data_IF_994484009800
#
_entry.id   IF_994484009800
#
_cell.length_a   1.000
_cell.length_b   1.000
_cell.length_c   1.000
_cell.angle_alpha   90.00
_cell.angle_beta   90.00
_cell.angle_gamma   90.00
#
_symmetry.space_group_name_H-M   'P 1'
#
loop_
_entity.id
_entity.type
_entity.pdbx_description
1 polymer ?
#
# COMPACT_ATOMS: atom_id res chain seq x y z
N UNK A 1 15.20 9.73 -12.13
CA UNK A 1 14.76 10.23 -10.73
C UNK A 1 13.80 9.37 -9.50
N UNK A 2 14.61 8.17 -9.39
CA UNK A 2 13.37 6.73 -9.10
C UNK A 2 13.75 7.28 -7.26
N UNK A 3 12.43 6.05 -6.84
CA UNK A 3 12.22 6.95 -5.08
C UNK A 3 10.99 7.28 -4.62
N UNK A 4 10.84 6.81 -3.29
CA UNK A 4 9.82 6.98 -2.89
C UNK A 4 9.69 8.85 -2.53
N UNK A 5 9.16 9.98 -2.68
CA UNK A 5 9.81 11.04 -1.93
C UNK A 5 9.43 11.14 -0.99
N UNK A 6 10.10 11.89 -0.34
CA UNK A 6 10.16 12.08 1.44
C UNK A 6 8.42 12.87 1.44
N UNK A 7 7.78 13.70 0.59
CA UNK A 7 6.84 14.55 1.19
C UNK A 7 5.46 13.71 0.41
N UNK A 8 5.93 12.85 0.17
CA UNK A 8 4.93 11.81 -0.58
C UNK A 8 3.81 12.16 0.01
N UNK A 9 2.16 12.42 -0.46
CA UNK A 9 1.10 12.70 0.02
C UNK A 9 0.18 11.93 1.02
N UNK A 10 0.70 10.85 2.12
CA UNK A 10 0.13 9.88 2.60
C UNK A 10 -0.27 10.61 3.40
N UNK A 11 -1.11 11.67 4.37
CA UNK A 11 -1.71 12.17 5.28
C UNK A 11 -3.43 12.02 4.99
N UNK A 12 -3.93 11.95 3.70
CA UNK A 12 -5.07 11.97 3.18
C UNK A 12 -5.82 10.24 3.64
N UNK A 13 -4.81 9.59 4.19
CA UNK A 13 -5.62 8.31 4.15
C UNK A 13 -5.62 7.86 5.48
N UNK A 14 -5.14 9.00 6.50
CA UNK A 14 -4.85 8.54 7.73
C UNK A 14 -6.56 8.99 8.13
N UNK A 15 -6.74 8.05 9.29
CA UNK A 15 -7.98 7.98 9.81
C UNK A 15 -9.03 7.17 8.90
N UNK A 16 -8.89 7.03 7.43
CA UNK A 16 -9.70 6.15 6.50
C UNK A 16 -9.60 4.69 6.79
N UNK A 17 -10.71 4.19 6.81
CA UNK A 17 -11.05 2.71 6.27
C UNK A 17 -10.64 2.29 4.76
N UNK A 18 -10.08 1.09 4.92
CA UNK A 18 -9.67 0.38 3.81
C UNK A 18 -11.13 -0.28 3.38
N UNK A 19 -11.85 0.05 2.39
CA UNK A 19 -13.51 -0.54 2.37
C UNK A 19 -13.23 -1.60 1.12
N UNK A 20 -12.22 -1.43 0.34
CA UNK A 20 -11.82 -2.43 -0.81
C UNK A 20 -10.61 -2.66 -1.34
N UNK A 21 -10.61 -3.70 -1.76
CA UNK A 21 -9.17 -4.65 -2.03
C UNK A 21 -9.67 -5.14 -3.33
N UNK A 22 -8.96 -4.49 -4.24
CA UNK A 22 -9.18 -4.90 -5.81
C UNK A 22 -7.91 -5.71 -6.33
N UNK A 23 -7.73 -7.03 -6.73
CA UNK A 23 -6.59 -7.70 -6.80
C UNK A 23 -6.70 -8.41 -8.47
N UNK A 24 -5.57 -7.54 -9.23
CA UNK A 24 -5.44 -7.75 -10.71
C UNK A 24 -4.03 -8.88 -10.81
N UNK A 25 -4.33 -8.79 -12.01
CA UNK A 25 -3.15 -9.81 -12.48
C UNK A 25 -2.00 -9.37 -12.09
N UNK A 26 -1.41 -7.61 -12.29
CA UNK A 26 -0.23 -7.62 -11.78
C UNK A 26 -0.38 -6.32 -10.87
N UNK A 27 -1.51 -6.04 -10.23
CA UNK A 27 -1.51 -5.16 -9.41
C UNK A 27 -2.43 -5.23 -8.54
N UNK A 28 -2.13 -5.04 -7.34
CA UNK A 28 -3.27 -4.69 -5.90
C UNK A 28 -3.85 -3.22 -6.08
N UNK A 29 -5.06 -2.96 -5.90
CA UNK A 29 -5.52 -1.85 -5.33
C UNK A 29 -5.82 -1.53 -3.93
N UNK A 30 -5.59 -0.93 -3.63
CA UNK A 30 -6.31 -0.52 -1.58
C UNK A 30 -7.73 0.98 -1.98
N UNK A 31 -8.65 0.77 -1.95
CA UNK A 31 -9.10 1.96 -1.79
C UNK A 31 -9.64 2.21 -0.16
N UNK A 32 -9.75 3.74 -0.52
CA UNK A 32 -10.35 4.14 1.52
C UNK A 32 -11.18 4.63 1.05
N UNK A 33 -12.00 4.63 2.11
CA UNK A 33 -13.20 5.68 2.13
C UNK A 33 -13.17 7.22 2.05
N UNK A 34 -13.88 7.99 0.97
CA UNK A 34 -13.73 9.09 1.18
C UNK A 34 -12.03 9.94 1.05
N UNK A 35 -11.33 8.92 0.82
CA UNK A 35 -9.63 9.74 0.41
C UNK A 35 -9.08 9.41 -0.79
N UNK A 36 -9.44 8.64 -1.43
CA UNK A 36 -9.20 7.61 -2.57
C UNK A 36 -8.56 6.64 -2.80
N UNK A 37 -7.35 6.03 -3.44
CA UNK A 37 -6.83 4.92 -3.77
C UNK A 37 -5.21 4.68 -3.91
N UNK A 38 -4.80 3.58 -3.61
CA UNK A 38 -3.16 3.62 -3.74
C UNK A 38 -3.42 2.37 -4.55
N UNK A 39 -2.90 2.08 -6.09
CA UNK A 39 -2.44 1.67 -7.12
C UNK A 39 -1.07 0.79 -6.81
N UNK A 40 -1.15 -0.56 -6.55
CA UNK A 40 0.53 -1.06 -6.47
C UNK A 40 0.66 -1.83 -7.38
N UNK A 41 1.50 -1.85 -8.06
CA UNK A 41 2.53 -2.39 -9.56
C UNK A 41 3.61 -3.71 -9.01
N UNK A 42 4.53 -2.75 -7.93
CA UNK A 42 5.97 -3.33 -7.52
C UNK A 42 5.45 -4.59 -6.16
N UNK A 43 6.60 -4.52 -5.75
CA UNK A 43 7.01 -5.66 -4.00
C UNK A 43 5.88 -4.34 -2.75
N UNK A 44 5.34 -5.43 -2.41
CA UNK A 44 4.53 -5.21 -0.75
C UNK A 44 4.28 -6.38 -0.30
N UNK A 45 4.83 -5.78 1.17
CA UNK A 45 4.31 -6.87 2.31
C UNK A 45 3.46 -6.53 3.04
N UNK A 46 2.66 -7.04 3.30
CA UNK A 46 1.66 -7.16 5.29
C UNK A 46 2.32 -7.87 6.04
N UNK A 47 2.23 -7.09 7.23
CA UNK A 47 3.23 -7.90 8.56
C UNK A 47 2.03 -7.81 9.51
N UNK A 48 2.28 -8.77 10.06
CA UNK A 48 1.25 -8.83 11.78
C UNK A 48 1.73 -8.22 12.66
N UNK A 49 1.00 -7.63 13.84
CA UNK A 49 1.99 -6.28 14.59
C UNK A 49 2.70 -7.20 15.12
N UNK A 50 3.60 -8.38 15.44
CA UNK A 50 4.61 -9.12 15.96
C UNK A 50 5.72 -8.84 15.16
N UNK A 51 5.56 -8.45 13.75
CA UNK A 51 6.66 -8.42 12.69
C UNK A 51 6.61 -9.41 11.74
N UNK A 52 5.70 -10.53 11.86
CA UNK A 52 5.70 -11.70 10.95
C UNK A 52 5.30 -11.31 9.83
N UNK A 53 5.49 -11.82 8.49
CA UNK A 53 5.26 -11.78 7.33
C UNK A 53 3.70 -12.70 7.18
N UNK A 54 3.23 -11.62 6.82
CA UNK A 54 1.30 -12.43 6.78
C UNK A 54 1.22 -12.49 5.36
N UNK A 55 1.56 -11.24 4.30
CA UNK A 55 1.14 -11.90 3.07
C UNK A 55 2.23 -10.55 2.33
N UNK A 56 2.47 -10.69 1.34
CA UNK A 56 3.55 -10.11 0.60
C UNK A 56 2.79 -10.61 -1.16
N UNK A 57 3.84 -9.16 -1.96
CA UNK A 57 3.98 -9.38 -3.82
C UNK A 57 3.75 -11.00 -3.90
N UNK A 58 3.25 -11.97 -4.55
CA UNK A 58 3.76 -13.35 -5.14
C UNK A 58 3.14 -13.39 -6.63
N UNK A 59 3.63 -14.54 -7.34
CA UNK A 59 2.91 -14.89 -8.15
C UNK A 59 2.00 -15.20 -7.93
N UNK A 60 0.30 -15.21 -8.78
CA UNK A 60 -1.25 -15.92 -8.05
C UNK A 60 -0.67 -17.56 -8.81
N UNK A 61 0.29 -17.46 -9.83
CA UNK A 61 0.40 -19.30 -9.70
C UNK A 61 0.99 -20.20 -9.02
N UNK A 62 1.70 -19.55 -7.76
CA UNK A 62 2.37 -20.41 -6.97
C UNK A 62 1.28 -20.11 -5.33
N UNK A 63 0.95 -18.83 -5.51
CA UNK A 63 0.38 -18.62 -4.15
C UNK A 63 -0.80 -19.43 -3.29
N UNK A 64 -0.61 -19.40 -2.01
CA UNK A 64 -1.38 -20.39 -1.52
C UNK A 64 -2.38 -19.79 -1.18
N UNK A 65 -2.94 -18.83 -1.05
CA UNK A 65 -3.84 -17.71 -0.05
C UNK A 65 -3.26 -16.52 -0.21
N UNK A 66 -4.77 -15.74 -0.54
CA UNK A 66 -4.06 -13.68 -0.13
C UNK A 66 -4.86 -13.43 1.34
N UNK A 67 -4.24 -13.24 1.97
CA UNK A 67 -4.17 -12.90 3.72
C UNK A 67 -4.07 -11.02 3.61
N UNK A 68 -3.93 -10.60 2.74
CA UNK A 68 -4.47 -8.77 2.33
C UNK A 68 -5.86 -8.55 2.73
N UNK A 69 -6.50 -9.40 3.18
CA UNK A 69 -7.91 -9.13 3.76
C UNK A 69 -8.34 -8.77 5.01
N UNK A 70 -6.87 -9.13 5.96
CA UNK A 70 -7.30 -9.06 7.19
C UNK A 70 -6.62 -7.30 7.78
N UNK A 71 -6.69 -6.48 6.97
CA UNK A 71 -7.00 -5.25 7.10
C UNK A 71 -8.16 -4.28 6.11
N UNK A 72 -8.70 -4.99 5.83
CA UNK A 72 -10.51 -4.82 5.26
C UNK A 72 -11.52 -4.43 6.62
N UNK A 73 -11.52 -3.00 6.38
CA UNK A 73 -12.67 -1.98 7.50
C UNK A 73 -11.44 -1.81 8.65
N UNK A 74 -10.23 -1.53 8.51
CA UNK A 74 -9.33 -1.28 9.25
C UNK A 74 -9.10 0.46 8.75
N UNK A 75 -8.96 1.09 9.69
CA UNK A 75 -8.27 2.42 9.68
C UNK A 75 -7.28 2.81 9.47
N UNK A 76 -6.76 3.05 9.08
CA UNK A 76 -4.71 3.53 8.73
C UNK A 76 -4.82 4.53 10.15
N UNK A 77 -3.79 4.19 10.87
CA UNK A 77 -3.65 4.71 12.04
C UNK A 77 -2.39 5.97 11.89
N UNK A 78 -1.67 5.86 11.11
CA UNK A 78 -0.56 6.44 10.86
C UNK A 78 0.17 6.10 9.34
N UNK A 79 1.35 6.65 8.64
CA UNK A 79 1.73 6.21 8.20
C UNK A 79 3.64 6.51 8.40
N UNK A 80 4.66 5.80 7.55
CA UNK A 80 6.09 6.12 7.89
C UNK A 80 6.31 5.77 6.16
N UNK A 81 7.36 7.03 6.15
CA UNK A 81 7.92 7.39 4.70
C UNK A 81 9.56 6.92 4.75
N UNK A 82 10.26 5.73 4.41
CA UNK A 82 11.79 5.78 3.87
C UNK A 82 12.14 6.15 2.58
N UNK A 83 12.57 7.19 2.79
CA UNK A 83 12.88 7.60 0.96
C UNK A 83 14.43 6.95 0.56
N UNK A 84 14.63 6.59 -0.51
CA UNK A 84 13.99 6.42 -1.38
C UNK A 84 13.23 4.94 -1.65
N UNK A 85 13.04 4.49 -0.60
CA UNK A 85 12.96 2.81 -0.47
C UNK A 85 11.61 2.41 -0.61
N UNK A 86 10.54 2.66 0.20
CA UNK A 86 9.59 2.61 0.30
C UNK A 86 8.57 3.15 1.53
N UNK A 87 7.16 3.22 1.53
CA UNK A 87 6.72 3.83 2.33
C UNK A 87 5.84 2.69 3.43
N UNK A 88 5.12 2.95 4.57
CA UNK A 88 4.54 2.50 5.79
C UNK A 88 3.10 2.49 5.68
N UNK A 89 1.97 2.08 5.24
CA UNK A 89 0.95 2.17 6.37
C UNK A 89 0.96 1.05 7.59
N UNK A 90 -0.04 2.14 8.83
CA UNK A 90 0.01 1.73 9.97
C UNK A 90 -1.24 1.54 10.31
N UNK A 91 -1.72 0.21 9.93
CA UNK A 91 -3.37 0.10 10.24
C UNK A 91 -3.60 0.20 12.29
N UNK A 92 -4.70 0.44 12.19
CA UNK A 92 -5.34 0.63 14.06
C UNK A 92 -5.20 -0.56 14.26
N UNK A 93 -5.65 -1.62 13.98
CA UNK A 93 -5.00 -3.53 14.43
C UNK A 93 -3.36 -3.93 14.72
N UNK A 94 -2.49 -2.55 14.40
CA UNK A 94 -1.26 -2.75 14.29
C UNK A 94 -0.56 -2.99 13.23
N UNK A 95 -1.51 -3.90 12.26
CA UNK A 95 -0.88 -4.10 10.89
C UNK A 95 -0.12 -2.98 9.86
N UNK A 96 1.46 -3.71 9.24
CA UNK A 96 1.69 -2.87 8.89
C UNK A 96 2.31 -3.23 7.48
N UNK A 97 1.07 -2.10 6.49
CA UNK A 97 1.56 -2.74 5.05
C UNK A 97 2.61 -1.72 4.24
N UNK A 98 3.63 -2.16 3.61
CA UNK A 98 4.61 -1.74 3.11
C UNK A 98 4.90 -1.63 1.60
N UNK A 99 4.77 -0.65 0.76
CA UNK A 99 5.38 -0.49 -0.29
C UNK A 99 6.52 -0.27 -0.80
N UNK A 100 7.24 -1.06 -1.86
CA UNK A 100 8.76 -0.66 -1.89
C UNK A 100 8.30 -0.26 -3.42
N UNK A 101 9.74 0.93 -3.61
CA UNK A 101 10.24 0.95 -4.99
C UNK A 101 11.42 0.85 -5.24
N UNK A 102 11.43 -0.36 -5.53
CA UNK A 102 12.84 -1.31 -5.76
C UNK A 102 13.12 -1.83 -7.23
N UNK A 103 11.85 -1.13 -8.20
CA UNK A 103 11.87 -0.71 -9.69
C UNK A 103 12.82 -0.20 -10.37
N UNK A 104 13.78 -0.40 -10.74
CA UNK A 104 15.19 0.85 -11.44
C UNK A 104 14.27 1.27 -12.74
N UNK A 105 13.27 0.63 -13.29
CA UNK A 105 12.35 0.80 -15.05
C UNK A 105 11.33 1.29 -15.13
N UNK A 106 10.24 0.74 -13.72
CA UNK A 106 8.52 0.80 -14.02
C UNK A 106 8.34 1.50 -12.70
N UNK A 107 7.20 2.69 -12.74
CA UNK A 107 6.38 3.04 -11.02
C UNK A 107 6.05 1.83 -10.78
N UNK A 108 6.15 2.09 -9.66
CA UNK A 108 5.73 0.51 -8.65
C UNK A 108 4.54 1.16 -8.11
N UNK A 109 3.87 1.81 -7.97
CA UNK A 109 2.85 2.46 -7.54
C UNK A 109 2.26 3.90 -7.83
N UNK A 110 0.86 3.96 -7.53
CA UNK A 110 0.47 5.08 -7.58
C UNK A 110 -0.72 5.64 -6.95
N UNK A 111 -1.22 6.59 -6.40
CA UNK A 111 -1.89 7.41 -5.82
C UNK A 111 -2.52 8.60 -6.16
N UNK A 112 -4.04 8.00 -5.80
CA UNK A 112 -5.70 8.63 -6.36
C UNK A 112 -5.72 9.59 -5.06
N UNK A 113 -5.94 10.89 -4.97
CA UNK A 113 -6.16 11.00 -3.73
C UNK A 113 -8.02 12.34 -4.53
N UNK A 114 -8.47 11.90 -3.80
CA UNK A 114 -9.99 12.58 -4.39
C UNK A 114 -10.19 14.07 -4.04
N UNK A 115 -10.28 14.71 -4.91
CA UNK A 115 -10.07 15.98 -5.22
C UNK A 115 -8.67 16.80 -5.45
N UNK A 116 -7.83 15.82 -5.72
CA UNK A 116 -5.66 16.23 -5.63
C UNK A 116 -6.08 15.40 -7.56
N UNK A 117 -4.61 16.03 -7.92
CA UNK A 117 -4.17 15.70 -8.81
C UNK A 117 -3.78 14.15 -8.35
N UNK A 118 -3.33 12.97 -9.54
CA UNK A 118 -2.86 11.65 -9.14
C UNK A 118 -1.23 11.80 -9.34
N UNK A 119 -0.92 11.02 -8.62
CA UNK A 119 0.86 10.87 -7.79
C UNK A 119 1.19 9.59 -8.65
N UNK A 120 2.38 8.99 -9.30
CA UNK A 120 3.14 8.36 -9.75
C UNK A 120 4.71 8.12 -9.24
N UNK A 121 4.55 6.84 -8.80
CA UNK A 121 6.24 6.92 -8.34
C UNK A 121 6.39 5.16 -9.16
#
# INVERSE_FOLDING_TARGET
>A
MYGVPVDLPLEPFVGHDLNQIAIGRFQLQLHFAGAGSISIQGHWELRHPDGSLLDQAEDHAVRAAYRIHQVLDVPVDRYEIDPPRSFTLVFATGHRFVVFDDSAQYESFSLQIDGAPSVFV
#
